data_IF_514490512327
#
_entry.id   IF_514490512327
#
_cell.length_a   1.000
_cell.length_b   1.000
_cell.length_c   1.000
_cell.angle_alpha   90.00
_cell.angle_beta   90.00
_cell.angle_gamma   90.00
#
_symmetry.space_group_name_H-M   'P 1'
#
loop_
_entity.id
_entity.type
_entity.pdbx_description
1 polymer ?
#
# COMPACT_ATOMS: atom_id res chain seq x y z
N UNK A 1 19.01 8.94 -2.70
CA UNK A 1 20.21 8.15 -3.54
C UNK A 1 19.91 8.38 -5.17
N UNK A 2 21.15 8.42 -5.95
CA UNK A 2 21.08 7.98 -7.27
C UNK A 2 20.93 6.35 -7.02
N UNK A 3 20.03 6.06 -8.37
CA UNK A 3 19.21 4.83 -8.49
C UNK A 3 20.66 3.80 -9.03
N UNK A 4 20.61 2.79 -8.15
CA UNK A 4 21.51 1.58 -8.49
C UNK A 4 21.97 1.62 -10.09
N UNK A 5 23.26 1.56 -10.82
CA UNK A 5 23.34 1.65 -12.34
C UNK A 5 22.38 0.21 -12.69
N UNK A 6 21.78 0.20 -13.56
CA UNK A 6 21.48 -1.03 -14.66
C UNK A 6 20.01 -1.33 -13.55
N UNK A 7 19.19 -0.50 -13.05
CA UNK A 7 17.48 -0.81 -12.32
C UNK A 7 17.10 0.40 -13.24
N UNK A 8 15.73 -0.64 -14.31
CA UNK A 8 14.63 0.88 -14.37
C UNK A 8 14.11 1.69 -13.19
N UNK A 9 13.44 2.89 -13.35
CA UNK A 9 13.67 3.54 -12.48
C UNK A 9 12.05 3.09 -11.83
N UNK A 10 11.71 3.50 -10.60
CA UNK A 10 10.50 3.29 -9.65
C UNK A 10 9.56 3.10 -10.97
N UNK A 11 8.29 2.21 -11.02
CA UNK A 11 7.59 2.18 -11.82
C UNK A 11 6.31 3.04 -11.33
N UNK A 12 6.15 4.34 -11.27
CA UNK A 12 4.91 4.58 -10.91
C UNK A 12 3.67 4.27 -11.43
N UNK A 13 3.72 3.93 -12.71
CA UNK A 13 2.42 3.82 -13.22
C UNK A 13 2.07 2.61 -13.01
N UNK A 14 2.87 1.51 -12.57
CA UNK A 14 2.32 -0.09 -12.16
C UNK A 14 1.78 0.25 -10.62
N UNK A 15 2.48 1.35 -9.81
CA UNK A 15 2.04 1.30 -8.61
C UNK A 15 0.98 2.19 -8.37
N UNK A 16 0.42 3.02 -9.15
CA UNK A 16 -0.72 3.96 -9.54
C UNK A 16 -2.09 3.14 -9.94
N UNK A 17 -1.62 1.98 -10.96
CA UNK A 17 -2.79 1.67 -11.30
C UNK A 17 -3.15 0.25 -10.59
N UNK A 18 -1.97 -0.33 -9.57
CA UNK A 18 -2.46 -1.27 -8.64
C UNK A 18 -3.03 -0.82 -7.85
N UNK A 19 -2.56 0.50 -7.14
CA UNK A 19 -3.36 1.49 -6.18
C UNK A 19 -5.00 1.59 -6.50
N UNK A 20 -5.20 1.74 -7.48
CA UNK A 20 -6.93 2.64 -8.39
C UNK A 20 -7.43 0.70 -8.17
N UNK A 21 -7.19 -0.03 -8.37
CA UNK A 21 -7.74 -1.86 -8.34
C UNK A 21 -7.85 -1.67 -7.38
N UNK A 22 -7.18 -1.36 -5.76
CA UNK A 22 -7.57 -1.30 -4.31
C UNK A 22 -8.38 -1.02 -3.91
N UNK A 23 -8.74 0.36 -4.61
CA UNK A 23 -10.47 0.97 -4.19
C UNK A 23 -11.34 0.54 -3.84
N UNK A 24 -12.34 0.90 -3.15
CA UNK A 24 -13.45 0.11 -2.68
C UNK A 24 -13.74 -0.65 -1.35
N UNK A 25 -14.68 -1.24 -1.08
CA UNK A 25 -14.77 -2.01 0.13
C UNK A 25 -14.32 -3.71 -0.17
N UNK A 26 -13.44 -4.09 0.70
CA UNK A 26 -12.31 -5.24 0.64
C UNK A 26 -12.40 -5.66 2.00
N UNK A 27 -11.97 -7.16 1.81
CA UNK A 27 -11.32 -7.43 3.25
C UNK A 27 -9.65 -7.03 3.28
N UNK A 28 -9.33 -6.49 3.94
CA UNK A 28 -7.84 -6.10 4.04
C UNK A 28 -6.95 -6.13 5.06
N UNK A 29 -7.51 -8.03 5.30
CA UNK A 29 -6.72 -8.51 6.25
C UNK A 29 -5.47 -9.31 5.71
N UNK A 30 -5.12 -9.14 4.99
CA UNK A 30 -3.46 -9.40 4.06
C UNK A 30 -2.77 -7.72 4.57
N UNK A 31 -2.88 -6.54 4.88
CA UNK A 31 -2.24 -5.63 5.09
C UNK A 31 -2.38 -5.00 6.73
N UNK A 32 -3.60 -6.16 7.76
CA UNK A 32 -3.55 -6.06 8.84
C UNK A 32 -2.40 -6.87 9.68
N UNK A 33 -2.13 -6.37 10.35
CA UNK A 33 -1.34 -7.37 11.48
C UNK A 33 -1.95 -7.58 13.18
N UNK A 34 -2.10 -8.54 13.20
CA UNK A 34 -2.65 -8.97 14.51
C UNK A 34 -2.39 -8.15 15.49
N UNK A 35 -3.54 -7.55 16.71
CA UNK A 35 -2.89 -6.95 17.54
C UNK A 35 -2.17 -7.31 18.29
N UNK A 36 -0.94 -6.46 19.48
CA UNK A 36 -0.58 -7.06 20.47
C UNK A 36 -0.85 -6.75 21.68
N UNK A 37 -0.47 -7.69 23.12
CA UNK A 37 -0.58 -7.54 23.95
C UNK A 37 -2.40 -7.87 24.66
N UNK A 38 -3.33 -7.31 25.54
CA UNK A 38 -4.09 -7.79 25.89
C UNK A 38 -5.88 -7.63 24.72
N UNK A 39 -5.24 -6.88 23.65
CA UNK A 39 -6.25 -6.60 22.47
C UNK A 39 -6.09 -8.16 21.64
N UNK A 40 -5.31 -9.03 21.92
CA UNK A 40 -5.10 -10.44 21.31
C UNK A 40 -5.90 -11.30 20.68
N UNK A 41 -7.25 -10.75 21.65
CA UNK A 41 -8.63 -11.88 21.79
C UNK A 41 -9.02 -11.13 20.95
N UNK A 42 -9.24 -9.63 20.78
CA UNK A 42 -10.00 -9.07 20.07
C UNK A 42 -10.22 -9.41 18.90
N UNK A 43 -11.10 -10.40 17.90
CA UNK A 43 -11.88 -10.22 16.37
C UNK A 43 -12.04 -9.38 15.81
N UNK A 44 -11.58 -8.53 15.21
CA UNK A 44 -11.45 -7.20 14.09
C UNK A 44 -11.95 -8.10 13.08
N UNK A 45 -13.06 -7.27 12.41
CA UNK A 45 -13.78 -7.42 11.25
C UNK A 45 -12.10 -6.90 9.92
N UNK A 46 -11.66 -7.22 9.17
CA UNK A 46 -10.32 -6.58 8.04
C UNK A 46 -11.35 -6.26 7.05
N UNK A 47 -12.71 -5.97 7.30
CA UNK A 47 -13.42 -5.26 6.02
C UNK A 47 -13.23 -3.60 5.90
N UNK A 48 -12.80 -3.15 5.18
CA UNK A 48 -12.72 -1.46 4.83
C UNK A 48 -13.02 -0.84 3.70
N UNK A 49 -13.45 -0.05 3.51
CA UNK A 49 -13.64 1.04 2.08
C UNK A 49 -12.82 2.07 2.13
N UNK A 50 -11.51 2.00 1.00
CA UNK A 50 -10.85 3.05 0.88
C UNK A 50 -11.70 3.92 -0.70
N UNK A 51 -11.72 5.15 -0.16
CA UNK A 51 -12.10 6.03 -0.89
C UNK A 51 -11.19 6.84 -1.78
N UNK A 52 -9.98 6.71 -1.43
CA UNK A 52 -9.15 7.50 -2.30
C UNK A 52 -7.26 6.65 -1.79
N UNK A 53 -6.74 5.94 -2.99
CA UNK A 53 -5.34 5.57 -2.86
C UNK A 53 -4.69 6.49 -3.87
N UNK A 54 -4.24 7.20 -3.81
CA UNK A 54 -3.56 8.18 -4.47
C UNK A 54 -1.95 8.43 -4.54
N UNK A 55 -0.62 7.84 -6.05
CA UNK A 55 0.25 8.46 -5.84
C UNK A 55 0.55 10.22 -6.63
N UNK A 56 1.21 10.81 -5.80
CA UNK A 56 1.64 12.15 -6.52
C UNK A 56 3.72 12.39 -6.06
N UNK A 57 3.95 13.03 -7.09
CA UNK A 57 5.25 13.50 -7.19
C UNK A 57 5.38 14.80 -5.97
N UNK A 58 6.28 14.94 -5.22
CA UNK A 58 6.80 15.39 -4.23
C UNK A 58 6.43 15.08 -2.80
N UNK A 59 6.87 16.23 -2.01
CA UNK A 59 6.69 16.10 -0.12
C UNK A 59 5.69 16.72 0.14
N UNK A 60 5.70 17.16 1.58
CA UNK A 60 4.65 17.89 2.53
C UNK A 60 4.85 19.21 2.42
N UNK A 61 6.30 19.30 1.68
CA UNK A 61 7.16 20.89 1.27
C UNK A 61 7.87 20.95 0.50
N UNK A 62 7.58 22.48 -0.59
CA UNK A 62 8.35 22.72 -1.56
C UNK A 62 9.87 22.11 -1.93
N UNK A 63 10.69 22.35 -0.57
CA UNK A 63 12.07 22.32 -0.31
C UNK A 63 12.88 21.44 -0.97
N UNK A 64 12.33 20.39 -1.17
CA UNK A 64 12.84 19.23 -1.49
C UNK A 64 11.71 18.07 -2.17
N UNK A 65 11.07 18.46 -2.92
CA UNK A 65 9.99 17.42 -3.66
C UNK A 65 10.70 16.93 -4.58
N UNK A 66 11.81 17.10 -5.29
CA UNK A 66 12.62 16.63 -6.30
C UNK A 66 12.74 14.88 -6.08
N UNK A 67 12.28 13.78 -6.85
CA UNK A 67 12.56 12.45 -6.60
C UNK A 67 12.01 12.29 -5.12
N UNK A 68 10.80 12.61 -4.92
CA UNK A 68 9.84 12.24 -3.71
C UNK A 68 8.48 11.54 -4.11
N UNK A 69 7.66 10.71 -3.98
CA UNK A 69 6.79 10.52 -4.18
C UNK A 69 5.77 10.44 -2.59
N UNK A 70 4.66 10.96 -2.67
CA UNK A 70 3.56 10.16 -2.01
C UNK A 70 2.81 10.09 -1.90
N UNK A 71 1.99 9.19 -1.16
CA UNK A 71 0.84 8.48 -0.71
C UNK A 71 -0.66 8.94 -0.13
N UNK A 72 -1.47 9.21 -0.67
CA UNK A 72 -2.56 10.09 0.06
C UNK A 72 -3.77 8.61 0.34
N UNK A 73 -4.09 8.36 1.68
CA UNK A 73 -4.90 7.30 1.48
C UNK A 73 -6.14 7.79 2.47
N UNK A 74 -7.43 7.51 1.84
CA UNK A 74 -8.50 7.83 2.72
C UNK A 74 -9.48 6.40 2.02
N UNK A 75 -10.34 6.68 3.84
CA UNK A 75 -11.29 5.45 4.03
C UNK A 75 -11.94 5.44 5.51
N UNK A 76 -12.95 4.63 5.55
CA UNK A 76 -13.75 4.94 6.65
C UNK A 76 -13.12 4.60 8.22
N UNK A 77 -12.04 3.63 7.83
CA UNK A 77 -11.21 3.18 8.93
C UNK A 77 -10.04 2.39 8.99
N UNK A 78 -9.29 1.91 9.56
CA UNK A 78 -7.42 1.79 9.10
C UNK A 78 -7.78 0.03 9.67
N UNK A 79 -7.18 -1.04 9.63
CA UNK A 79 -6.27 -2.11 10.27
C UNK A 79 -5.28 -1.48 10.95
N UNK A 80 -4.60 -2.47 12.04
CA UNK A 80 -3.40 -1.68 12.76
C UNK A 80 -2.46 -2.47 11.79
N UNK A 81 -1.92 -1.33 11.73
CA UNK A 81 -0.69 -0.69 10.29
C UNK A 81 -1.03 -1.39 9.09
N UNK A 82 -2.54 -1.49 8.66
CA UNK A 82 -2.89 -1.27 7.52
C UNK A 82 -2.21 -0.43 6.19
N UNK A 83 -2.17 1.05 6.99
CA UNK A 83 -1.56 1.67 5.85
C UNK A 83 0.16 1.82 5.50
N UNK A 84 0.89 1.01 6.45
CA UNK A 84 2.15 1.08 6.13
C UNK A 84 2.50 -0.38 5.54
N UNK A 85 1.68 -0.99 5.31
CA UNK A 85 1.71 -3.03 5.13
C UNK A 85 1.19 -2.23 3.53
N UNK A 86 0.25 -1.49 3.13
CA UNK A 86 -0.38 -1.68 2.43
C UNK A 86 0.66 -0.72 1.03
N UNK A 87 1.06 0.14 1.34
CA UNK A 87 2.15 1.45 1.34
C UNK A 87 3.49 0.77 0.67
N UNK A 88 4.12 -0.23 2.28
CA UNK A 88 5.53 -1.15 1.36
C UNK A 88 5.31 -2.00 -0.02
N UNK A 89 3.57 -3.04 0.22
CA UNK A 89 3.45 -3.42 -0.75
C UNK A 89 3.37 -2.90 -1.89
N UNK A 90 3.14 -1.78 -2.24
CA UNK A 90 2.97 -1.17 -3.84
C UNK A 90 4.28 -0.73 -4.16
N UNK A 91 5.37 -0.38 -3.18
CA UNK A 91 6.55 0.59 -3.20
C UNK A 91 7.45 -0.86 -3.85
N UNK A 92 6.89 -2.34 -3.69
CA UNK A 92 7.48 -3.38 -3.65
C UNK A 92 7.20 -3.70 -5.55
N UNK A 93 6.26 -3.19 -5.76
CA UNK A 93 5.30 -3.49 -6.98
C UNK A 93 5.95 -2.23 -8.05
N UNK A 94 6.50 -1.05 -7.78
CA UNK A 94 7.15 -0.15 -8.24
C UNK A 94 8.60 -0.45 -8.58
N UNK A 95 9.13 -1.54 -7.44
CA UNK A 95 10.83 -2.13 -7.55
C UNK A 95 10.31 -3.37 -8.45
N UNK A 96 9.40 -3.77 -9.07
CA UNK A 96 9.20 -4.88 -9.55
C UNK A 96 9.60 -6.51 -8.92
N UNK A 97 9.63 -5.84 -7.49
CA UNK A 97 9.50 -6.85 -6.48
C UNK A 97 8.69 -8.15 -6.36
N UNK A 98 7.71 -7.69 -6.71
CA UNK A 98 6.32 -8.23 -6.26
C UNK A 98 5.51 -7.64 -7.47
N UNK A 99 4.89 -8.60 -8.45
CA UNK A 99 3.46 -7.88 -9.28
C UNK A 99 2.71 -7.48 -8.82
N UNK A 100 1.36 -6.33 -9.61
CA UNK A 100 -0.03 -5.42 -9.57
C UNK A 100 -0.69 -6.56 -8.98
N UNK A 101 -0.36 -8.00 -9.69
CA UNK A 101 -1.24 -8.90 -9.73
C UNK A 101 -1.19 -9.91 -8.61
N UNK A 102 -0.40 -10.37 -7.92
CA UNK A 102 -0.04 -10.75 -6.98
C UNK A 102 -0.69 -10.27 -5.59
N UNK A 103 -0.56 -8.68 -5.67
CA UNK A 103 -1.01 -8.01 -4.41
C UNK A 103 -2.21 -8.09 -4.54
N UNK A 104 -3.36 -8.08 -5.42
CA UNK A 104 -4.49 -7.85 -5.82
C UNK A 104 -5.26 -9.42 -5.43
N UNK A 105 -4.44 -10.55 -5.60
CA UNK A 105 -4.31 -11.96 -5.13
C UNK A 105 -4.87 -11.59 -3.25
N UNK A 106 -3.48 -11.45 -2.91
CA UNK A 106 -3.90 -10.87 -1.94
C UNK A 106 -4.77 -10.61 -0.82
N UNK A 107 -5.01 -9.74 -1.60
CA UNK A 107 -6.19 -8.60 -1.65
C UNK A 107 -7.61 -9.43 -1.07
N UNK A 108 -7.54 -9.91 -2.31
CA UNK A 108 -9.20 -11.00 -2.54
C UNK A 108 -8.70 -12.40 -1.40
N UNK A 109 -7.61 -12.62 -1.42
CA UNK A 109 -7.70 -13.69 -0.10
C UNK A 109 -7.40 -13.96 1.22
N UNK A 110 -7.18 -12.49 1.73
CA UNK A 110 -6.93 -11.89 3.19
C UNK A 110 -5.53 -12.07 3.32
N UNK A 111 -4.63 -12.94 2.43
CA UNK A 111 -3.41 -13.37 3.01
C UNK A 111 -1.91 -13.39 1.60
N UNK A 112 -1.09 -12.84 1.91
CA UNK A 112 0.49 -13.00 0.78
C UNK A 112 0.74 -14.32 0.73
N UNK A 113 0.73 -15.11 -0.95
CA UNK A 113 1.18 -16.54 -0.50
C UNK A 113 2.41 -16.66 -0.75
#
# INVERSE_FOLDING_TARGET
APPRRGRPGWDAAAVASTAAAMLGTHSFAAFGNRPRGGERSVEVDPVCTLSELRLSQGGLSEASSAGRWAFTVRGDRFLYKMVRNLVGSLVKVGYGEMEGGELLEALADGRFR
#
